data_IF_843994934134
#
_entry.id   IF_843994934134
#
_cell.length_a   1.000
_cell.length_b   1.000
_cell.length_c   1.000
_cell.angle_alpha   90.00
_cell.angle_beta   90.00
_cell.angle_gamma   90.00
#
_symmetry.space_group_name_H-M   'P 1'
#
loop_
_entity.id
_entity.type
_entity.pdbx_description
1 polymer ?
#
# COMPACT_ATOMS: atom_id res chain seq x y z
N UNK A 1 12.33 -12.95 -13.95
CA UNK A 1 12.87 -11.54 -13.22
C UNK A 1 11.53 -10.25 -13.02
N UNK A 2 11.24 -9.36 -12.39
CA UNK A 2 10.77 -8.38 -12.25
C UNK A 2 9.64 -7.75 -13.50
N UNK A 3 11.23 -7.63 -14.67
CA UNK A 3 10.65 -7.32 -16.10
C UNK A 3 9.89 -8.18 -16.40
N UNK A 4 9.93 -9.57 -16.60
CA UNK A 4 9.25 -10.89 -17.12
C UNK A 4 7.73 -10.58 -16.80
N UNK A 5 7.66 -10.39 -15.12
CA UNK A 5 6.42 -9.96 -14.63
C UNK A 5 5.70 -9.20 -15.12
N UNK A 6 6.47 -8.09 -14.84
CA UNK A 6 6.01 -6.73 -15.50
C UNK A 6 5.54 -6.39 -17.02
N UNK A 7 6.24 -6.91 -17.87
CA UNK A 7 5.96 -7.30 -18.98
C UNK A 7 4.82 -8.09 -19.25
N UNK A 8 4.54 -9.28 -18.26
CA UNK A 8 3.65 -10.38 -18.17
C UNK A 8 2.33 -9.58 -18.28
N UNK A 9 2.25 -9.01 -16.75
CA UNK A 9 1.12 -8.06 -16.45
C UNK A 9 0.37 -6.85 -17.25
N UNK A 10 1.70 -6.01 -18.09
CA UNK A 10 1.05 -4.77 -18.64
C UNK A 10 0.55 -5.51 -20.34
N UNK A 11 0.70 -6.49 -20.50
CA UNK A 11 0.78 -7.15 -22.06
C UNK A 11 -0.46 -7.68 -22.36
N UNK A 12 -0.48 -9.07 -21.08
CA UNK A 12 -1.37 -9.94 -21.81
C UNK A 12 -2.70 -9.66 -21.32
N UNK A 13 -3.19 -8.58 -20.60
CA UNK A 13 -4.54 -8.42 -19.86
C UNK A 13 -5.27 -7.65 -20.61
N UNK A 14 -5.97 -7.45 -22.16
CA UNK A 14 -7.09 -6.48 -22.39
C UNK A 14 -8.40 -6.34 -21.73
N UNK A 15 -8.89 -5.34 -21.35
CA UNK A 15 -10.47 -4.98 -20.46
C UNK A 15 -11.35 -4.70 -21.53
N UNK A 16 -12.08 -5.51 -22.00
CA UNK A 16 -13.54 -4.84 -22.65
C UNK A 16 -14.09 -3.93 -21.97
N UNK A 17 -14.30 -2.73 -22.33
CA UNK A 17 -14.65 -1.46 -22.12
C UNK A 17 -15.92 -1.94 -21.33
N UNK A 18 -17.16 -2.50 -21.61
CA UNK A 18 -18.40 -2.81 -21.37
C UNK A 18 -18.11 -3.69 -19.80
N UNK A 19 -17.42 -4.11 -19.31
CA UNK A 19 -16.52 -5.23 -18.31
C UNK A 19 -16.34 -4.31 -17.61
N UNK A 20 -15.71 -2.82 -17.67
CA UNK A 20 -15.18 -1.84 -16.84
C UNK A 20 -16.88 -1.19 -16.39
N UNK A 21 -17.30 -0.89 -16.71
CA UNK A 21 -18.78 -0.46 -16.36
C UNK A 21 -19.31 -1.26 -15.63
N UNK A 22 -19.25 -2.51 -16.26
CA UNK A 22 -20.01 -3.12 -15.49
C UNK A 22 -19.65 -3.74 -14.19
N UNK A 23 -18.22 -3.54 -14.02
CA UNK A 23 -17.73 -4.14 -13.01
C UNK A 23 -18.16 -2.94 -12.30
N UNK A 24 -17.89 -1.34 -12.16
CA UNK A 24 -17.76 -0.11 -11.73
C UNK A 24 -19.12 -0.15 -11.18
N UNK A 25 -20.28 -0.27 -12.32
CA UNK A 25 -21.42 -0.51 -11.82
C UNK A 25 -21.74 -1.16 -10.50
N UNK A 26 -21.19 -2.10 -10.29
CA UNK A 26 -21.73 -3.50 -9.46
C UNK A 26 -20.77 -2.87 -7.64
N UNK A 27 -19.45 -2.15 -7.94
CA UNK A 27 -19.06 -1.77 -6.81
C UNK A 27 -19.60 -0.79 -6.26
N UNK A 28 -20.30 0.21 -6.99
CA UNK A 28 -21.34 1.42 -6.76
C UNK A 28 -22.31 1.15 -5.94
N UNK A 29 -23.18 0.23 -6.22
CA UNK A 29 -24.61 -0.43 -6.15
C UNK A 29 -24.06 -1.13 -4.15
N UNK A 30 -22.45 -1.86 -4.44
CA UNK A 30 -22.33 -2.53 -3.37
C UNK A 30 -22.21 -1.58 -1.82
N UNK A 31 -21.18 -0.52 -2.20
CA UNK A 31 -20.81 1.12 -1.62
C UNK A 31 -22.18 1.50 -1.19
N UNK A 32 -23.10 1.86 -2.41
CA UNK A 32 -24.61 2.32 -2.09
C UNK A 32 -25.23 1.89 -0.92
N UNK A 33 -25.24 0.35 -1.12
CA UNK A 33 -26.10 -0.21 0.08
C UNK A 33 -25.36 -0.43 1.49
N UNK A 34 -24.17 -0.67 1.25
CA UNK A 34 -23.50 -1.20 2.49
C UNK A 34 -22.10 -0.58 3.65
N UNK A 35 -21.89 0.95 2.47
CA UNK A 35 -20.32 1.25 3.10
C UNK A 35 -21.13 2.68 4.16
N UNK A 36 -21.39 2.51 5.10
CA UNK A 36 -21.91 3.32 5.70
C UNK A 36 -21.27 5.15 6.36
N UNK A 37 -20.27 4.78 6.03
CA UNK A 37 -18.71 5.52 6.33
C UNK A 37 -18.68 6.78 4.92
N UNK A 38 -19.86 6.95 3.84
CA UNK A 38 -19.62 7.54 2.49
C UNK A 38 -19.29 8.97 3.11
N UNK A 39 -20.07 9.48 3.51
CA UNK A 39 -19.87 11.22 4.25
C UNK A 39 -18.46 11.16 4.74
N UNK A 40 -17.91 10.64 5.84
CA UNK A 40 -16.69 10.52 6.74
C UNK A 40 -15.48 10.50 5.74
N UNK A 41 -15.69 9.43 4.71
CA UNK A 41 -14.75 9.42 3.84
C UNK A 41 -14.59 10.48 2.70
N UNK A 42 -15.39 11.54 2.06
CA UNK A 42 -15.89 12.20 1.73
C UNK A 42 -15.56 14.25 1.92
N UNK A 43 -15.83 13.94 3.64
CA UNK A 43 -15.74 15.00 4.38
C UNK A 43 -14.85 14.44 5.73
N UNK A 44 -13.26 14.01 5.84
CA UNK A 44 -12.94 13.64 6.58
C UNK A 44 -12.41 14.99 7.77
N UNK A 45 -12.35 14.40 9.02
CA UNK A 45 -11.80 15.40 10.03
C UNK A 45 -10.91 16.05 9.46
N UNK A 46 -11.13 17.70 10.07
CA UNK A 46 -9.89 18.42 9.62
C UNK A 46 -9.23 18.85 11.15
N UNK A 47 -7.74 18.79 10.89
CA UNK A 47 -6.61 19.14 11.55
C UNK A 47 -6.86 20.63 11.72
N UNK A 48 -7.65 21.38 11.54
CA UNK A 48 -8.03 22.94 12.02
C UNK A 48 -9.46 22.99 12.91
N UNK A 49 -9.67 21.50 13.40
CA UNK A 49 -10.70 21.69 14.53
C UNK A 49 -9.87 21.70 16.02
N UNK A 50 -9.87 22.24 16.84
CA UNK A 50 -9.33 21.71 17.99
C UNK A 50 -9.20 20.73 18.84
N UNK A 51 -10.54 20.25 18.81
CA UNK A 51 -11.34 18.99 19.21
C UNK A 51 -10.37 17.29 18.47
N UNK A 52 -9.93 17.85 17.18
CA UNK A 52 -8.84 16.50 16.81
C UNK A 52 -7.47 16.50 16.61
N UNK A 53 -6.81 15.67 17.46
CA UNK A 53 -5.72 15.23 17.42
C UNK A 53 -5.00 15.14 16.14
N UNK A 54 -4.15 16.07 16.10
CA UNK A 54 -3.22 15.87 14.43
C UNK A 54 -2.36 14.85 14.54
N UNK A 55 -2.65 14.35 13.23
CA UNK A 55 -2.57 12.55 12.62
C UNK A 55 -4.36 11.71 12.15
N UNK A 56 -5.22 12.57 12.81
CA UNK A 56 -6.45 12.22 11.96
C UNK A 56 -7.24 12.71 11.00
N UNK A 57 -6.59 13.02 10.30
CA UNK A 57 -6.96 14.00 9.19
C UNK A 57 -6.04 12.85 7.81
N UNK A 58 -7.17 12.62 6.73
CA UNK A 58 -6.55 12.12 5.60
C UNK A 58 -7.36 12.70 4.62
N UNK A 59 -7.05 12.08 3.56
CA UNK A 59 -7.62 12.73 1.99
C UNK A 59 -8.96 12.54 1.92
N UNK A 60 -9.88 13.38 1.58
CA UNK A 60 -11.13 13.16 1.41
C UNK A 60 -11.12 12.46 -0.12
N UNK A 61 -12.00 11.51 0.53
CA UNK A 61 -12.48 10.49 -1.30
C UNK A 61 -13.93 10.52 -1.26
N UNK A 62 -14.75 10.60 -2.77
CA UNK A 62 -15.48 10.12 -3.33
C UNK A 62 -15.86 8.97 -3.73
N UNK A 63 -15.75 8.05 -3.03
CA UNK A 63 -15.90 6.34 -3.26
C UNK A 63 -16.72 5.96 -4.44
N UNK A 64 -17.61 6.21 -4.85
CA UNK A 64 -18.46 6.60 -5.73
C UNK A 64 -18.10 7.03 -7.12
N UNK A 65 -18.26 8.12 -7.01
CA UNK A 65 -17.58 9.02 -7.53
C UNK A 65 -16.06 8.79 -8.45
N UNK A 66 -15.29 8.60 -7.53
CA UNK A 66 -14.10 7.74 -8.12
C UNK A 66 -13.88 6.41 -8.84
N UNK A 67 -14.82 5.80 -8.47
CA UNK A 67 -15.10 4.60 -9.45
C UNK A 67 -15.45 4.96 -10.80
N UNK A 68 -16.60 5.67 -10.44
CA UNK A 68 -16.99 5.77 -12.02
C UNK A 68 -15.85 6.72 -12.80
N UNK A 69 -14.96 7.69 -12.19
CA UNK A 69 -14.64 8.30 -13.23
C UNK A 69 -13.00 7.27 -13.66
N UNK A 70 -13.09 6.16 -12.58
CA UNK A 70 -11.98 5.04 -13.56
C UNK A 70 -12.74 4.50 -14.55
N UNK A 71 -14.09 4.35 -14.28
CA UNK A 71 -14.48 3.27 -15.43
C UNK A 71 -14.76 3.81 -16.75
N UNK A 72 -14.51 5.65 -16.89
CA UNK A 72 -14.75 6.38 -17.96
C UNK A 72 -13.57 7.01 -18.24
N UNK A 73 -12.13 6.49 -17.65
CA UNK A 73 -11.04 7.08 -17.96
C UNK A 73 -10.29 6.33 -19.18
N UNK A 74 -10.05 7.69 -19.91
CA UNK A 74 -9.31 7.53 -21.24
C UNK A 74 -8.21 6.69 -20.75
N UNK A 75 -7.93 5.93 -22.06
CA UNK A 75 -6.57 4.84 -22.11
C UNK A 75 -5.65 5.69 -22.17
N UNK A 76 -5.58 6.93 -22.96
CA UNK A 76 -4.51 7.61 -23.47
C UNK A 76 -3.97 8.77 -22.38
N UNK A 77 -5.17 8.22 -21.27
CA UNK A 77 -4.26 9.73 -20.18
C UNK A 77 -4.41 9.20 -18.75
N UNK A 78 -5.13 8.29 -18.88
CA UNK A 78 -4.61 7.19 -17.38
C UNK A 78 -3.98 6.10 -17.45
N UNK A 79 -3.73 5.71 -16.64
CA UNK A 79 -3.04 4.41 -16.14
C UNK A 79 -4.24 3.42 -16.50
N UNK A 80 -5.22 3.42 -15.51
CA UNK A 80 -6.82 2.15 -15.14
C UNK A 80 -7.08 2.57 -16.86
N UNK A 81 -6.85 2.93 -17.74
CA UNK A 81 -7.41 2.76 -18.97
C UNK A 81 -6.46 2.24 -20.04
N UNK A 82 -5.34 1.68 -19.03
CA UNK A 82 -4.46 0.74 -20.11
C UNK A 82 -4.42 -0.71 -20.29
N UNK A 83 -4.57 -1.65 -18.97
CA UNK A 83 -4.99 -2.43 -19.18
C UNK A 83 -6.14 -3.17 -17.80
N UNK A 84 -6.28 -4.41 -17.99
CA UNK A 84 -7.22 -4.90 -17.11
C UNK A 84 -6.63 -4.51 -15.47
N UNK A 85 -5.25 -4.93 -15.16
CA UNK A 85 -4.50 -4.60 -13.85
C UNK A 85 -4.34 -3.40 -13.33
N UNK A 86 -4.45 -2.43 -14.44
CA UNK A 86 -4.44 -0.86 -13.90
C UNK A 86 -5.67 -0.20 -13.75
N UNK A 87 -6.45 -1.29 -13.85
CA UNK A 87 -8.08 -0.40 -13.86
C UNK A 87 -8.42 -1.04 -11.96
N UNK A 88 -8.28 -2.22 -11.85
CA UNK A 88 -8.39 -3.23 -10.83
C UNK A 88 -6.98 -2.34 -9.65
N UNK A 89 -5.90 -2.33 -10.02
CA UNK A 89 -5.18 -1.27 -8.83
C UNK A 89 -5.34 -0.53 -8.91
N UNK A 90 -6.52 0.45 -9.98
CA UNK A 90 -7.18 2.24 -9.46
C UNK A 90 -8.51 1.90 -8.61
N UNK A 91 -9.08 0.70 -9.03
CA UNK A 91 -9.99 0.86 -7.50
C UNK A 91 -9.48 0.25 -6.23
N UNK A 92 -8.56 -0.64 -5.93
CA UNK A 92 -8.17 -0.93 -4.63
C UNK A 92 -7.26 0.52 -4.36
N UNK A 93 -6.69 1.68 -5.15
CA UNK A 93 -6.20 2.73 -4.61
C UNK A 93 -7.49 3.70 -4.41
N UNK A 94 -8.93 3.71 -4.75
CA UNK A 94 -9.46 4.10 -4.12
C UNK A 94 -9.96 4.24 -2.94
N UNK A 95 -10.15 2.85 -2.39
CA UNK A 95 -10.25 2.24 -1.60
C UNK A 95 -9.59 2.44 0.14
N UNK A 96 -8.10 2.57 -0.93
CA UNK A 96 -7.42 2.82 0.03
C UNK A 96 -7.60 4.24 0.90
N UNK A 97 -7.87 5.12 0.17
CA UNK A 97 -8.08 6.48 0.55
C UNK A 97 -8.86 7.09 1.77
N UNK A 98 -9.70 5.79 1.60
CA UNK A 98 -10.85 6.04 2.77
C UNK A 98 -10.57 5.40 4.34
N UNK A 99 -9.19 5.04 4.32
CA UNK A 99 -8.33 4.84 5.61
C UNK A 99 -9.96 3.98 6.20
N UNK A 100 -10.12 2.92 5.52
CA UNK A 100 -10.93 1.92 6.30
C UNK A 100 -10.17 0.79 6.22
N UNK A 101 -10.08 -0.01 7.06
CA UNK A 101 -9.46 -1.21 7.21
C UNK A 101 -10.37 -2.46 6.86
N UNK A 102 -11.92 -2.22 7.02
CA UNK A 102 -13.30 -2.87 6.64
C UNK A 102 -13.59 -2.81 5.07
N UNK A 103 -12.91 -1.43 4.78
CA UNK A 103 -13.07 -1.67 3.20
C UNK A 103 -12.22 -1.77 2.28
N UNK A 104 -12.40 -2.86 1.52
CA UNK A 104 -11.12 -3.47 0.91
C UNK A 104 -11.45 -3.68 -0.35
N UNK A 105 -10.79 -3.64 -1.26
CA UNK A 105 -11.26 -4.11 -2.88
C UNK A 105 -10.17 -5.23 -2.92
N UNK A 106 -10.27 -6.36 -3.60
CA UNK A 106 -9.06 -7.39 -4.25
C UNK A 106 -10.14 -7.92 -5.30
N UNK A 107 -8.88 -7.80 -6.40
CA UNK A 107 -9.03 -8.44 -7.73
C UNK A 107 -8.49 -9.90 -7.25
N UNK A 108 -9.27 -11.09 -7.14
CA UNK A 108 -8.52 -12.60 -6.87
C UNK A 108 -7.42 -12.88 -8.50
N UNK A 109 -7.76 -12.26 -9.51
CA UNK A 109 -6.95 -12.56 -10.82
C UNK A 109 -5.91 -12.28 -10.42
N UNK A 110 -5.01 -11.26 -9.91
CA UNK A 110 -4.43 -10.67 -9.48
C UNK A 110 -3.58 -10.51 -8.48
N UNK A 111 -4.22 -11.49 -7.63
CA UNK A 111 -4.04 -11.63 -6.41
C UNK A 111 -2.56 -12.98 -6.38
N UNK A 112 -2.79 -13.09 -7.22
CA UNK A 112 -1.51 -14.72 -7.61
C UNK A 112 -0.11 -13.92 -7.78
N UNK A 113 0.05 -12.57 -8.03
CA UNK A 113 1.39 -11.53 -8.05
C UNK A 113 1.51 -11.08 -6.71
N UNK A 114 2.62 -11.36 -5.98
CA UNK A 114 2.91 -10.88 -4.69
C UNK A 114 4.43 -10.27 -4.84
N UNK A 115 4.16 -8.99 -4.69
CA UNK A 115 6.04 -8.07 -4.85
C UNK A 115 6.17 -7.89 -3.21
N UNK A 116 7.37 -8.55 -2.91
CA UNK A 116 8.23 -8.73 -1.55
C UNK A 116 9.44 -8.35 -1.65
N UNK A 117 9.85 -7.11 -0.66
CA UNK A 117 10.92 -6.97 -0.85
C UNK A 117 12.19 -7.32 -0.03
N UNK A 118 11.70 -8.33 1.05
CA UNK A 118 12.38 -9.25 1.67
C UNK A 118 13.33 -8.54 2.73
N UNK A 119 13.25 -7.38 3.13
CA UNK A 119 13.70 -6.86 4.09
C UNK A 119 12.88 -6.53 4.95
N UNK A 120 13.39 -6.79 6.06
CA UNK A 120 12.19 -6.90 7.82
C UNK A 120 12.23 -5.90 8.33
N UNK A 121 12.00 -4.33 7.90
CA UNK A 121 12.26 -3.11 8.81
C UNK A 121 11.54 -2.81 10.20
N UNK A 122 12.20 -2.18 10.84
CA UNK A 122 12.09 -1.57 12.26
C UNK A 122 12.36 -0.06 12.51
N UNK A 123 11.12 0.66 13.14
CA UNK A 123 11.62 1.99 13.20
C UNK A 123 12.09 2.41 14.88
N UNK A 124 12.88 3.03 15.27
CA UNK A 124 13.57 3.62 16.51
C UNK A 124 13.32 5.25 16.72
N UNK A 125 13.41 5.75 18.16
CA UNK A 125 13.43 6.98 17.87
C UNK A 125 14.90 7.05 18.14
N UNK A 126 15.27 8.30 17.78
CA UNK A 126 16.96 9.18 17.58
C UNK A 126 16.66 9.32 19.19
N UNK A 127 17.82 8.68 19.63
CA UNK A 127 18.18 9.25 21.07
C UNK A 127 18.15 10.76 21.35
N UNK A 128 18.34 11.95 19.98
CA UNK A 128 19.06 12.97 20.46
C UNK A 128 18.42 13.51 19.08
N UNK A 129 17.25 13.43 18.86
CA UNK A 129 16.07 14.47 17.80
C UNK A 129 14.74 13.93 17.62
N UNK A 130 13.68 14.47 17.33
CA UNK A 130 12.36 14.69 17.08
C UNK A 130 11.78 13.35 15.41
N UNK A 131 12.93 12.32 15.68
CA UNK A 131 13.38 11.22 14.26
C UNK A 131 13.14 10.19 14.32
N UNK A 132 12.98 9.19 13.67
CA UNK A 132 13.42 7.99 13.43
C UNK A 132 14.47 7.39 12.56
N UNK A 133 15.46 6.63 13.47
CA UNK A 133 16.44 5.55 12.62
C UNK A 133 15.52 4.57 12.03
N UNK A 134 15.35 3.98 10.58
CA UNK A 134 14.89 2.81 10.26
C UNK A 134 16.10 2.02 9.90
N UNK A 135 15.62 0.73 10.92
CA UNK A 135 16.73 -0.17 10.57
C UNK A 135 16.56 -1.40 9.82
N UNK A 136 17.05 -2.38 9.30
CA UNK A 136 17.17 -4.06 9.28
C UNK A 136 16.99 -4.85 10.35
N UNK A 137 15.79 -5.51 10.29
CA UNK A 137 15.79 -6.29 12.06
C UNK A 137 16.13 -7.85 11.47
N UNK A 138 15.87 -7.91 9.94
CA UNK A 138 16.19 -9.43 9.36
C UNK A 138 15.32 -9.26 7.49
N UNK A 139 16.14 -10.56 7.52
CA UNK A 139 15.63 -10.95 5.73
C UNK A 139 15.32 -11.81 5.67
N UNK A 140 14.20 -12.18 5.13
CA UNK A 140 13.38 -13.24 4.36
C UNK A 140 14.70 -14.29 4.04
N UNK A 141 14.63 -15.62 4.21
CA UNK A 141 15.57 -16.80 3.84
C UNK A 141 15.00 -16.78 2.16
N UNK A 142 13.80 -16.47 1.31
CA UNK A 142 14.23 -17.00 0.30
C UNK A 142 14.93 -15.68 -0.60
N UNK A 143 14.88 -14.74 0.04
CA UNK A 143 15.55 -13.55 -0.02
C UNK A 143 17.14 -13.42 -0.07
N UNK A 144 17.41 -13.92 0.85
CA UNK A 144 19.14 -14.05 1.70
C UNK A 144 19.73 -15.65 0.23
N UNK A 145 18.31 -16.31 -0.52
CA UNK A 145 19.11 -17.27 -0.86
C UNK A 145 18.90 -16.37 -2.78
N UNK A 146 18.52 -15.66 -3.01
CA UNK A 146 18.18 -14.83 -4.30
C UNK A 146 18.84 -13.63 -4.28
N UNK A 147 19.39 -13.26 -3.25
CA UNK A 147 20.19 -11.45 -3.33
C UNK A 147 21.65 -12.05 -3.61
N UNK A 148 22.32 -11.50 -3.87
CA UNK A 148 23.61 -11.42 -4.15
C UNK A 148 24.15 -10.65 -3.12
N UNK A 149 23.99 -10.64 -1.65
CA UNK A 149 23.92 -9.83 -0.73
C UNK A 149 25.40 -10.56 -0.32
N UNK A 150 26.32 -9.54 -0.35
CA UNK A 150 27.41 -10.00 0.29
C UNK A 150 28.34 -9.69 1.56
N UNK A 151 26.93 -9.29 2.16
CA UNK A 151 26.98 -8.90 3.62
C UNK A 151 25.69 -9.06 4.57
N UNK A 152 25.91 -8.87 5.83
CA UNK A 152 24.39 -9.33 6.79
C UNK A 152 23.90 -7.64 6.92
N UNK A 153 22.89 -7.44 6.19
CA UNK A 153 22.08 -6.23 6.88
C UNK A 153 21.68 -5.80 7.91
N UNK A 154 21.90 -7.24 8.66
CA UNK A 154 21.26 -7.56 10.07
C UNK A 154 21.79 -5.94 10.89
N UNK A 155 20.81 -4.98 11.83
CA UNK A 155 21.23 -3.69 12.06
C UNK A 155 21.73 -2.71 11.41
N UNK A 156 21.55 -2.88 9.81
CA UNK A 156 21.99 -1.52 9.17
C UNK A 156 20.66 -0.54 8.96
N UNK A 157 21.22 0.63 9.60
CA UNK A 157 20.41 1.68 8.92
C UNK A 157 20.14 2.05 7.32
N UNK A 158 18.91 2.47 7.20
CA UNK A 158 18.45 2.69 6.18
C UNK A 158 18.72 4.31 6.44
N UNK A 159 19.64 5.00 5.70
CA UNK A 159 19.34 6.11 5.78
C UNK A 159 18.47 6.98 4.61
N UNK A 160 18.78 6.50 3.32
CA UNK A 160 17.39 6.63 2.01
C UNK A 160 17.09 5.65 1.05
N UNK A 161 16.12 6.19 0.52
CA UNK A 161 15.26 5.02 -0.24
C UNK A 161 14.88 5.55 -1.73
N UNK A 162 15.45 5.81 -2.59
CA UNK A 162 15.22 6.60 -3.73
C UNK A 162 15.96 7.88 -4.09
N UNK A 163 16.96 8.08 -3.20
CA UNK A 163 17.69 9.39 -3.15
C UNK A 163 16.50 10.18 -2.16
N UNK A 164 15.66 9.57 -1.22
CA UNK A 164 14.99 10.44 -0.34
C UNK A 164 15.49 9.90 0.74
N UNK A 165 15.04 10.48 2.18
CA UNK A 165 15.18 10.02 3.45
C UNK A 165 14.52 8.74 3.59
N UNK A 166 14.79 7.82 4.34
CA UNK A 166 13.82 6.68 4.68
C UNK A 166 12.85 6.81 5.35
N UNK A 167 12.73 7.60 6.62
CA UNK A 167 11.47 8.02 7.05
C UNK A 167 10.66 8.97 6.42
N UNK A 168 11.04 9.47 5.58
CA UNK A 168 10.35 10.93 4.80
C UNK A 168 9.42 9.72 3.84
N UNK A 169 10.18 8.80 2.87
CA UNK A 169 9.83 7.89 2.13
C UNK A 169 8.71 6.91 2.48
N UNK A 170 9.12 6.30 3.55
CA UNK A 170 7.97 5.34 4.13
C UNK A 170 6.74 5.73 4.59
N UNK A 171 7.05 7.20 5.34
CA UNK A 171 5.64 8.01 5.86
C UNK A 171 5.18 8.45 3.93
N UNK A 172 5.38 8.95 3.18
CA UNK A 172 4.45 9.12 2.38
C UNK A 172 4.01 8.31 1.23
N UNK A 173 4.82 7.00 1.54
CA UNK A 173 4.66 5.43 1.30
C UNK A 173 2.69 4.77 2.01
N UNK A 174 3.05 5.30 3.30
CA UNK A 174 2.12 4.68 4.33
C UNK A 174 0.80 5.92 3.82
N UNK A 175 0.96 6.97 3.70
CA UNK A 175 0.03 8.39 3.52
C UNK A 175 -0.72 7.91 1.84
N UNK A 176 0.00 7.09 1.44
CA UNK A 176 -0.84 6.69 -0.18
C UNK A 176 -1.16 5.18 -0.29
N UNK A 177 -0.37 4.27 0.57
CA UNK A 177 -1.37 2.83 0.22
C UNK A 177 -1.39 2.01 1.61
N UNK A 178 -1.50 2.66 2.60
CA UNK A 178 -1.82 1.96 4.14
C UNK A 178 -3.35 2.25 3.90
N UNK A 179 -4.06 1.42 4.58
CA UNK A 179 -5.47 1.42 4.09
C UNK A 179 -6.24 1.14 5.67
N UNK A 180 -5.11 0.37 6.68
CA UNK A 180 -5.62 0.38 7.88
C UNK A 180 -6.49 1.14 8.75
N UNK A 181 -5.58 2.33 8.83
CA UNK A 181 -6.49 3.56 9.89
C UNK A 181 -6.62 5.12 9.23
N UNK A 182 -7.20 5.73 10.22
CA UNK A 182 -7.54 6.93 9.93
C UNK A 182 -6.32 7.76 10.74
N UNK A 183 -5.71 7.04 11.35
CA UNK A 183 -4.47 7.37 12.56
C UNK A 183 -3.23 7.82 11.75
N UNK A 184 -2.11 8.58 11.25
CA UNK A 184 -1.28 8.67 10.49
C UNK A 184 -0.24 7.81 11.13
N UNK A 185 -0.18 7.71 12.54
CA UNK A 185 1.11 7.38 12.77
C UNK A 185 0.78 5.23 13.33
N UNK A 186 -0.45 5.12 13.32
CA UNK A 186 -0.82 3.69 12.92
C UNK A 186 -0.38 3.46 11.83
N UNK A 187 -0.91 3.99 10.60
CA UNK A 187 -0.51 3.85 9.54
C UNK A 187 1.10 3.74 9.35
N UNK A 188 1.95 4.59 9.85
CA UNK A 188 3.15 4.72 9.26
C UNK A 188 4.12 3.58 10.07
N UNK A 189 3.36 3.12 11.48
CA UNK A 189 3.63 1.72 12.40
C UNK A 189 3.52 0.63 11.44
N UNK A 190 2.34 0.61 10.46
CA UNK A 190 1.87 -0.79 9.56
C UNK A 190 3.07 -0.86 8.92
N UNK A 191 3.95 -0.07 8.08
CA UNK A 191 4.67 0.11 7.39
C UNK A 191 5.65 -1.24 7.88
N UNK A 192 6.07 -1.32 9.40
CA UNK A 192 7.16 -1.61 10.18
C UNK A 192 6.66 -3.38 10.19
N UNK A 193 8.18 -4.26 10.40
CA UNK A 193 7.74 -5.38 10.77
C UNK A 193 6.96 -5.86 12.30
N UNK A 194 6.42 -6.89 12.79
CA UNK A 194 5.60 -6.69 13.56
C UNK A 194 6.15 -7.94 14.87
N UNK A 195 6.83 -8.47 15.74
CA UNK A 195 7.24 -9.02 15.97
C UNK A 195 6.09 -10.03 16.70
N UNK A 196 6.43 -11.34 16.56
CA UNK A 196 5.05 -12.07 16.72
C UNK A 196 5.74 -13.35 18.06
N UNK A 197 5.06 -13.21 19.05
CA UNK A 197 5.38 -14.32 19.77
C UNK A 197 5.06 -15.45 19.73
N UNK A 198 5.64 -16.96 19.71
CA UNK A 198 5.33 -17.68 19.21
C UNK A 198 5.55 -19.04 20.77
N UNK A 199 4.85 -19.32 21.51
CA UNK A 199 5.35 -19.86 22.83
C UNK A 199 5.83 -21.39 22.71
N UNK A 200 5.96 -21.45 21.41
CA UNK A 200 6.69 -22.63 20.80
C UNK A 200 7.67 -22.57 20.09
N UNK A 201 7.80 -21.36 19.67
CA UNK A 201 9.35 -21.09 18.86
C UNK A 201 10.20 -20.10 19.57
N UNK A 202 11.42 -19.67 18.52
CA UNK A 202 11.97 -18.31 19.34
C UNK A 202 11.54 -17.41 18.59
N UNK A 203 10.46 -17.14 18.81
CA UNK A 203 9.92 -15.28 17.89
C UNK A 203 9.84 -15.68 16.13
N UNK A 204 8.52 -15.82 16.24
CA UNK A 204 8.31 -15.20 14.38
C UNK A 204 8.67 -13.77 14.38
N UNK A 205 8.91 -13.06 12.91
CA UNK A 205 8.59 -11.85 12.67
C UNK A 205 7.69 -11.57 11.48
N UNK A 206 6.76 -11.14 11.86
CA UNK A 206 5.55 -10.57 10.11
C UNK A 206 6.08 -9.51 9.26
N UNK A 207 6.56 -9.72 7.96
CA UNK A 207 6.73 -8.44 7.26
C UNK A 207 5.67 -7.22 7.49
N UNK A 208 6.40 -6.14 8.15
CA UNK A 208 5.47 -4.92 7.54
C UNK A 208 5.03 -4.44 6.16
N UNK A 209 3.64 -3.66 6.16
CA UNK A 209 3.24 -3.66 4.72
C UNK A 209 3.46 -3.02 3.86
N UNK A 210 5.01 -2.64 4.18
CA UNK A 210 5.78 -1.62 2.95
C UNK A 210 6.44 -3.08 2.09
N UNK A 211 6.84 -3.82 2.70
CA UNK A 211 7.42 -5.08 2.88
C UNK A 211 7.03 -5.90 1.70
N UNK A 212 5.52 -5.95 1.49
CA UNK A 212 4.45 -7.02 0.90
C UNK A 212 3.76 -5.67 -0.16
N UNK A 213 3.71 -6.03 -1.48
CA UNK A 213 2.60 -5.44 -1.93
C UNK A 213 1.51 -5.75 -3.11
N UNK A 214 0.48 -5.81 -3.12
CA UNK A 214 -0.20 -6.47 -4.00
C UNK A 214 -0.24 -5.90 -5.73
N UNK A 215 -0.01 -4.58 -5.44
CA UNK A 215 0.09 -3.97 -6.74
C UNK A 215 1.14 -4.06 -7.24
N UNK A 216 1.84 -4.14 -8.67
CA UNK A 216 2.93 -3.82 -8.93
C UNK A 216 3.98 -2.83 -8.78
N UNK A 217 4.86 -2.58 -8.55
CA UNK A 217 5.78 -1.47 -7.89
C UNK A 217 6.33 -1.04 -8.81
N UNK A 218 6.75 0.10 -8.87
CA UNK A 218 7.20 1.18 -10.59
C UNK A 218 8.57 0.69 -10.76
N UNK A 219 9.63 0.20 -10.19
CA UNK A 219 10.63 -0.14 -10.14
C UNK A 219 10.95 -1.63 -9.11
N UNK A 220 12.08 -2.41 -9.58
CA UNK A 220 12.50 -3.56 -9.12
C UNK A 220 13.28 -2.97 -7.70
N UNK A 221 12.97 -4.12 -6.63
CA UNK A 221 13.84 -4.01 -5.19
C UNK A 221 14.71 -5.00 -6.01
N UNK A 222 16.24 -5.05 -4.81
CA UNK A 222 17.31 -5.34 -4.89
C UNK A 222 17.06 -7.18 -4.86
#
# INVERSE_FOLDING_TARGET
>A
SYEQAKACLEANFPFPADNRIHTATSIKKALEAGYVFEDLAASPPSTSSPSIAAGLSFRPVQLTKEVDDLATAPAATTPAGTNWRAFHDGITNVFIKARDAHLAYSAHCFRQFQFDQGLFLAHMTKQDSEGYRIVVIGVNNKFSELSSLNFDPGNCEIDTIGGVPAEQYIQTWAEQYADYSKDANVRFGRAFSTPAFDPDEDGSTFSGSFATRGSLPPEASL
#
